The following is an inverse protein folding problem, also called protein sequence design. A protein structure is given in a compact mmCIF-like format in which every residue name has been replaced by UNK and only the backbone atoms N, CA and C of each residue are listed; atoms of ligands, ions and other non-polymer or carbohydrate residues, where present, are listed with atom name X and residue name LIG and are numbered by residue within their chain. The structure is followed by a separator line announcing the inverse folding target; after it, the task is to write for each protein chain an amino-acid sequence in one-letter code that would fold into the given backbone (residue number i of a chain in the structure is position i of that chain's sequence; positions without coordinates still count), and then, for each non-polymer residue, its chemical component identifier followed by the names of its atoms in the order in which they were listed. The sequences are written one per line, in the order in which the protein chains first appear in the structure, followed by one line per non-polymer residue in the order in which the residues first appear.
data_IF_915977307732
#
_entry.id   IF_915977307732
#
_cell.length_a   1.000
_cell.length_b   1.000
_cell.length_c   1.000
_cell.angle_alpha   90.00
_cell.angle_beta   90.00
_cell.angle_gamma   90.00
#
_symmetry.space_group_name_H-M   'P 1'
#
loop_
_entity.id
_entity.type
_entity.pdbx_description
1 polymer ?
#
# COMPACT_ATOMS: atom_id res chain seq x y z
N UNK A 1 -3.10 14.79 -8.94
CA UNK A 1 -2.62 13.79 -10.09
C UNK A 1 -4.14 13.44 -10.65
N UNK A 2 -4.01 12.24 -11.51
CA UNK A 2 -5.56 11.83 -11.77
C UNK A 2 -5.70 10.12 -10.84
N UNK A 3 -6.31 9.70 -10.35
CA UNK A 3 -5.99 8.38 -10.13
C UNK A 3 -7.36 7.21 -10.19
N UNK A 4 -6.90 6.36 -10.70
CA UNK A 4 -8.36 5.19 -10.93
C UNK A 4 -8.12 3.98 -10.20
N UNK A 5 -9.02 3.02 -9.77
CA UNK A 5 -9.11 2.06 -9.53
C UNK A 5 -8.49 1.01 -10.32
N UNK A 6 -7.49 0.36 -9.79
CA UNK A 6 -6.97 -0.73 -10.51
C UNK A 6 -6.55 -2.39 -9.83
N UNK A 7 -5.74 -3.03 -10.61
CA UNK A 7 -5.48 -4.15 -9.73
C UNK A 7 -4.14 -4.48 -9.92
N UNK A 8 -2.86 -5.05 -8.81
CA UNK A 8 -1.60 -4.83 -8.23
C UNK A 8 -1.05 -5.99 -8.38
N UNK A 9 0.20 -6.17 -8.65
CA UNK A 9 0.65 -7.48 -8.38
C UNK A 9 1.91 -7.65 -7.07
N UNK A 10 1.19 -7.77 -6.00
CA UNK A 10 1.99 -7.94 -4.79
C UNK A 10 2.89 -9.33 -4.87
N UNK A 11 3.83 -9.37 -5.08
CA UNK A 11 5.28 -10.47 -4.68
C UNK A 11 5.40 -10.41 -3.18
N UNK A 12 5.21 -11.36 -2.93
CA UNK A 12 5.60 -11.95 -1.51
C UNK A 12 7.28 -12.00 -1.03
N UNK A 13 7.29 -11.56 0.29
CA UNK A 13 8.97 -10.99 1.18
C UNK A 13 9.64 -12.65 0.68
N UNK A 14 11.02 -12.03 0.42
CA UNK A 14 12.06 -13.08 -0.18
C UNK A 14 12.74 -13.60 0.87
N UNK A 15 12.47 -12.87 2.33
CA UNK A 15 13.25 -12.59 3.80
C UNK A 15 12.22 -13.58 4.73
N UNK A 16 12.45 -15.02 4.35
CA UNK A 16 12.18 -15.92 5.31
C UNK A 16 12.20 -17.45 4.62
N UNK A 17 12.35 -18.47 5.15
CA UNK A 17 12.59 -20.32 4.93
C UNK A 17 11.29 -21.03 4.42
N UNK A 18 10.64 -20.20 4.01
CA UNK A 18 9.42 -20.42 3.61
C UNK A 18 9.31 -20.59 2.20
N UNK A 19 8.63 -21.63 1.37
CA UNK A 19 8.79 -21.03 0.23
C UNK A 19 7.70 -19.65 -0.89
N UNK A 20 8.29 -19.43 -1.72
CA UNK A 20 8.07 -17.98 -1.98
C UNK A 20 6.48 -18.12 -2.28
N UNK A 21 5.73 -16.81 -1.32
CA UNK A 21 4.33 -16.67 -1.45
C UNK A 21 4.22 -16.79 -2.85
N UNK A 22 3.56 -17.37 -3.49
CA UNK A 22 3.13 -17.13 -4.98
C UNK A 22 2.57 -15.16 -4.92
N UNK A 23 2.77 -14.93 -6.13
CA UNK A 23 2.29 -13.74 -7.17
C UNK A 23 1.16 -13.36 -6.35
N UNK A 24 0.47 -12.12 -5.25
CA UNK A 24 -1.19 -12.13 -5.47
C UNK A 24 -1.72 -10.83 -6.06
N UNK A 25 -2.93 -11.27 -6.35
CA UNK A 25 -3.03 -10.19 -7.32
C UNK A 25 -3.88 -9.46 -6.51
N UNK A 26 -3.70 -7.79 -6.26
CA UNK A 26 -4.55 -7.00 -5.09
C UNK A 26 -5.51 -6.06 -5.63
N UNK A 27 -6.55 -5.30 -5.07
CA UNK A 27 -6.74 -3.95 -5.68
C UNK A 27 -5.95 -2.92 -5.29
N UNK A 28 -5.79 -2.14 -6.12
CA UNK A 28 -4.60 -0.93 -6.63
C UNK A 28 -5.44 0.23 -6.76
N UNK A 29 -4.82 1.41 -6.57
CA UNK A 29 -5.08 2.73 -6.91
C UNK A 29 -3.85 3.01 -8.23
N UNK A 30 -4.07 3.31 -9.35
CA UNK A 30 -2.96 3.84 -10.54
C UNK A 30 -3.41 5.23 -10.51
N UNK A 31 -2.28 5.89 -10.68
CA UNK A 31 -2.12 7.44 -10.96
C UNK A 31 -1.91 7.31 -12.64
N UNK A 32 -2.24 8.29 -13.42
CA UNK A 32 -1.88 9.07 -15.06
C UNK A 32 0.10 9.25 -15.01
N UNK A 33 0.45 8.68 -13.65
CA UNK A 33 1.97 9.40 -13.96
C UNK A 33 2.57 8.13 -14.13
N UNK A 34 1.78 6.56 -13.72
CA UNK A 34 2.25 5.47 -13.32
C UNK A 34 3.01 5.15 -11.92
N UNK A 35 2.02 6.05 -11.35
CA UNK A 35 2.29 5.34 -9.84
C UNK A 35 1.20 4.36 -9.47
N UNK A 36 1.43 3.47 -8.68
CA UNK A 36 0.67 1.84 -8.28
C UNK A 36 0.55 1.84 -7.33
N UNK A 37 -0.57 1.98 -6.22
CA UNK A 37 -0.19 1.69 -4.67
C UNK A 37 -1.11 0.83 -4.63
N UNK A 38 -0.88 -0.13 -4.43
CA UNK A 38 -1.70 -1.70 -3.98
C UNK A 38 -1.77 -2.14 -2.37
N UNK A 39 -2.49 -2.48 -1.88
CA UNK A 39 -2.86 -2.96 -0.35
C UNK A 39 -2.96 -4.50 -0.16
N UNK A 40 -3.07 -4.62 1.35
CA UNK A 40 -3.37 -6.11 1.80
C UNK A 40 -4.46 -6.06 2.89
N UNK A 41 -4.76 -7.22 3.46
CA UNK A 41 -5.26 -7.00 4.85
C UNK A 41 -4.70 -7.89 5.73
N UNK A 42 -3.46 -8.27 5.10
CA UNK A 42 -2.53 -8.97 5.81
C UNK A 42 -1.30 -8.27 7.09
N UNK A 43 -1.63 -8.26 7.89
CA UNK A 43 -0.80 -7.41 8.66
C UNK A 43 0.36 -8.10 9.64
N UNK A 44 1.35 -7.63 9.94
CA UNK A 44 2.72 -8.03 10.86
C UNK A 44 1.63 -8.24 12.29
N UNK A 45 0.59 -7.00 12.87
CA UNK A 45 -0.11 -6.87 13.45
C UNK A 45 -1.65 -6.50 13.48
N UNK A 46 -2.92 -7.18 13.96
CA UNK A 46 -4.22 -6.61 14.36
C UNK A 46 -4.43 -5.19 14.04
N UNK A 47 -4.72 -4.99 13.06
CA UNK A 47 -5.53 -3.57 12.75
C UNK A 47 -4.16 -2.52 12.15
N UNK A 48 -3.24 -3.13 11.61
CA UNK A 48 -2.27 -2.53 10.45
C UNK A 48 -2.82 -2.86 9.02
N UNK A 49 -1.95 -2.46 8.61
CA UNK A 49 -2.15 -2.58 7.02
C UNK A 49 -1.12 -1.94 6.35
N UNK A 50 -0.24 -3.14 5.11
CA UNK A 50 0.32 -2.67 4.22
C UNK A 50 -0.02 -2.40 3.27
N UNK A 51 0.42 -1.25 2.88
CA UNK A 51 0.39 -0.70 1.53
C UNK A 51 1.90 -0.24 0.89
N UNK A 52 2.03 -0.94 -0.57
CA UNK A 52 3.16 -1.38 -1.93
C UNK A 52 2.53 -0.21 -2.72
N UNK A 53 3.69 0.48 -2.71
CA UNK A 53 3.73 1.89 -3.58
C UNK A 53 4.48 1.18 -4.41
N UNK A 54 4.81 1.36 -5.94
CA UNK A 54 5.44 1.04 -6.93
C UNK A 54 5.09 2.39 -8.32
N UNK A 55 6.38 2.85 -8.40
CA UNK A 55 6.41 3.18 -9.80
C UNK A 55 7.67 2.59 -10.35
N UNK A 56 8.00 2.54 -11.94
CA UNK A 56 8.64 1.99 -12.75
C UNK A 56 9.72 0.90 -11.62
N UNK A 57 11.05 0.58 -11.48
CA UNK A 57 11.23 -0.05 -11.05
C UNK A 57 11.49 -0.12 -9.39
N UNK A 58 10.75 1.11 -9.09
CA UNK A 58 10.48 1.42 -7.60
C UNK A 58 9.49 0.87 -6.79
N UNK A 59 9.96 0.14 -5.52
CA UNK A 59 9.30 -0.14 -4.72
C UNK A 59 9.37 0.31 -3.28
N UNK A 60 8.19 0.86 -2.72
CA UNK A 60 8.16 0.87 -1.36
C UNK A 60 6.95 0.51 -0.70
N UNK A 61 7.61 -0.26 0.52
CA UNK A 61 6.28 -0.35 1.54
C UNK A 61 6.19 -0.19 2.71
N UNK A 62 4.71 1.30 3.00
CA UNK A 62 4.22 1.54 3.63
C UNK A 62 3.45 1.20 4.47
N UNK A 63 3.33 1.32 6.01
CA UNK A 63 1.79 0.82 6.82
C UNK A 63 1.20 1.81 7.20
N UNK A 64 -0.68 1.17 7.23
CA UNK A 64 -1.18 2.50 7.60
C UNK A 64 -2.32 1.73 8.73
N UNK A 65 -2.28 2.45 9.70
CA UNK A 65 -2.85 2.17 10.72
C UNK A 65 -4.45 3.36 10.93
N UNK A 66 -5.76 2.10 10.85
CA UNK A 66 -7.16 2.89 10.91
C UNK A 66 -7.25 3.05 12.64
N UNK A 67 -7.22 4.21 13.13
CA UNK A 67 -7.18 4.97 14.31
C UNK A 67 -8.79 5.59 14.12
N UNK A 68 -9.36 4.57 15.33
CA UNK A 68 -11.29 5.23 15.26
C UNK A 68 -10.68 6.29 16.76
N UNK A 69 -10.91 7.84 15.96
CA UNK A 69 -11.00 8.84 17.12
C UNK A 69 -12.18 8.96 17.96
N UNK A 70 -13.49 8.47 17.67
CA UNK A 70 -15.24 8.60 17.99
C UNK A 70 -15.50 7.39 17.08
N UNK A 71 -16.69 7.48 17.76
CA UNK A 71 -18.29 6.79 16.88
C UNK A 71 -18.54 6.86 15.35
N UNK A 72 -17.79 7.93 15.05
CA UNK A 72 -18.03 8.32 13.42
C UNK A 72 -16.73 8.55 12.89
N UNK A 73 -15.29 9.06 13.36
CA UNK A 73 -14.14 9.26 12.58
C UNK A 73 -12.91 8.36 12.03
N UNK A 74 -12.86 7.64 11.61
CA UNK A 74 -11.59 6.83 11.04
C UNK A 74 -10.54 7.76 10.77
N UNK A 75 -9.68 7.94 11.19
CA UNK A 75 -8.13 8.99 11.27
C UNK A 75 -7.28 7.55 10.61
N UNK A 76 -6.89 7.55 9.23
CA UNK A 76 -5.54 6.87 8.95
C UNK A 76 -4.30 7.66 8.77
N UNK A 77 -2.96 7.04 10.10
CA UNK A 77 -1.82 7.09 10.60
C UNK A 77 -1.27 6.13 9.52
N UNK A 78 0.08 7.09 8.64
CA UNK A 78 0.92 6.65 7.89
C UNK A 78 2.05 6.58 8.49
N UNK A 79 2.97 5.31 8.48
CA UNK A 79 3.82 5.28 9.20
C UNK A 79 4.52 4.45 7.99
N UNK A 80 5.68 6.16 7.75
CA UNK A 80 6.71 5.99 6.77
C UNK A 80 8.03 6.08 7.99
N UNK A 81 8.03 5.40 8.91
CA UNK A 81 9.48 5.22 9.39
C UNK A 81 10.36 4.61 8.89
N UNK A 82 11.68 4.67 8.61
CA UNK A 82 12.10 4.16 7.44
C UNK A 82 13.46 3.10 8.64
N UNK A 83 12.85 2.50 9.68
CA UNK A 83 12.91 1.46 10.20
C UNK A 83 12.05 0.01 9.96
N UNK A 84 10.92 0.65 9.87
CA UNK A 84 9.42 -0.24 8.78
C UNK A 84 9.38 -0.34 7.13
N UNK A 85 9.45 1.32 7.11
CA UNK A 85 9.16 1.25 5.58
C UNK A 85 10.43 0.53 4.69
N UNK A 86 10.48 0.03 3.92
CA UNK A 86 11.39 -0.24 3.61
C UNK A 86 11.14 -0.45 1.70
N UNK A 87 12.15 0.02 0.73
CA UNK A 87 12.77 0.24 -0.27
C UNK A 87 13.33 -1.07 -1.10
N UNK A 88 12.71 -1.18 -2.28
CA UNK A 88 13.57 -2.37 -3.08
C UNK A 88 13.55 -1.50 -4.53
N UNK A 89 14.65 -1.89 -5.14
CA UNK A 89 14.52 -1.97 -6.89
C UNK A 89 14.08 -3.78 -6.86
N UNK A 90 13.22 -3.25 -7.99
CA UNK A 90 12.86 -4.54 -9.25
C UNK A 90 13.95 -4.56 -10.02
N UNK A 91 14.52 -5.69 -9.86
CA UNK A 91 15.84 -6.05 -10.97
C UNK A 91 15.08 -7.26 -12.11
N UNK A 92 14.11 -7.43 -12.20
CA UNK A 92 13.67 -8.22 -13.14
C UNK A 92 12.05 -8.45 -13.10
N UNK A 93 11.66 -8.73 -14.29
CA UNK A 93 10.08 -8.98 -14.43
C UNK A 93 9.47 -10.21 -13.33
N UNK A 94 10.08 -10.99 -12.89
CA UNK A 94 10.02 -11.49 -11.93
C UNK A 94 9.68 -11.43 -10.75
N UNK A 95 9.98 -9.95 -10.52
CA UNK A 95 9.58 -9.09 -9.03
C UNK A 95 10.84 -10.15 -7.86
N UNK A 96 12.58 -10.07 -8.77
CA UNK A 96 13.20 -10.17 -7.90
C UNK A 96 13.70 -8.97 -7.16
N UNK A 97 14.09 -8.82 -6.04
CA UNK A 97 14.14 -7.34 -5.24
C UNK A 97 15.31 -6.74 -4.60
N UNK A 98 16.21 -6.00 -4.76
CA UNK A 98 17.04 -5.45 -3.72
C UNK A 98 16.93 -4.12 -2.66
N UNK A 99 16.86 -4.49 -1.49
CA UNK A 99 16.61 -3.44 -0.39
C UNK A 99 17.84 -2.28 -0.52
N UNK A 100 17.44 -1.08 -0.83
CA UNK A 100 18.37 -0.03 -0.96
C UNK A 100 17.91 1.11 -0.02
N UNK A 101 19.21 2.02 0.35
CA UNK A 101 17.85 3.78 0.98
C UNK A 101 17.96 4.16 0.07
N UNK A 102 16.69 5.26 -0.03
CA UNK A 102 16.09 5.66 -1.29
C UNK A 102 16.42 7.32 -1.13
N UNK A 103 16.87 7.93 -2.21
CA UNK A 103 16.98 9.57 -2.58
C UNK A 103 16.06 9.95 -1.94
N UNK A 104 16.47 10.90 -1.65
CA UNK A 104 15.05 12.10 -1.28
C UNK A 104 13.92 12.60 -2.09
N UNK A 105 14.38 12.48 -3.04
CA UNK A 105 13.29 12.72 -4.34
C UNK A 105 12.37 11.31 -4.12
N UNK A 106 13.15 10.03 -4.05
CA UNK A 106 11.92 9.14 -3.98
C UNK A 106 10.86 8.79 -2.62
N UNK A 107 11.64 9.80 -1.74
CA UNK A 107 10.97 9.66 -0.63
C UNK A 107 10.13 10.65 -0.21
N UNK A 108 9.81 11.97 -0.97
CA UNK A 108 9.18 13.12 -1.54
C UNK A 108 7.80 12.51 -2.30
N UNK A 109 8.31 11.72 -3.21
CA UNK A 109 7.36 11.34 -4.31
C UNK A 109 6.48 10.09 -3.25
N UNK A 110 7.12 9.33 -2.34
CA UNK A 110 6.38 8.22 -1.87
C UNK A 110 5.60 8.87 -0.66
N UNK A 111 5.48 9.98 0.10
CA UNK A 111 4.64 11.18 0.75
C UNK A 111 3.87 11.75 0.06
N UNK A 112 4.13 12.10 -1.30
CA UNK A 112 3.31 12.77 -2.09
C UNK A 112 1.75 12.22 -2.41
N UNK A 113 2.90 10.94 -3.16
CA UNK A 113 1.68 10.17 -3.61
C UNK A 113 0.74 9.48 -2.86
N UNK A 114 1.34 9.20 -1.42
CA UNK A 114 0.51 8.49 -0.38
C UNK A 114 -0.64 9.48 -0.28
N UNK A 115 -0.07 10.77 0.17
CA UNK A 115 -1.01 11.74 0.79
C UNK A 115 -2.03 11.76 -0.25
N UNK A 116 -1.93 12.07 -1.52
CA UNK A 116 -2.82 11.94 -2.67
C UNK A 116 -4.09 10.81 -2.56
N UNK A 117 -3.28 9.75 -2.00
CA UNK A 117 -3.89 8.21 -2.47
C UNK A 117 -4.59 8.18 -1.50
N UNK A 118 -4.15 8.68 -0.26
CA UNK A 118 -4.93 7.89 1.11
C UNK A 118 -6.37 8.01 1.29
N UNK A 119 -6.65 8.93 0.73
CA UNK A 119 -8.81 9.62 0.76
C UNK A 119 -9.22 8.75 -0.32
N UNK A 120 -8.96 8.59 -1.11
CA UNK A 120 -9.23 7.53 -2.30
C UNK A 120 -9.22 6.18 -1.69
N UNK A 121 -8.09 5.64 -1.66
CA UNK A 121 -7.52 4.31 -0.59
C UNK A 121 -8.66 3.58 0.30
N UNK A 122 -8.98 4.90 1.06
CA UNK A 122 -10.25 5.16 2.32
C UNK A 122 -11.32 4.69 1.68
N UNK A 123 -11.78 5.35 0.75
CA UNK A 123 -13.14 4.62 -0.16
C UNK A 123 -13.21 3.38 -1.07
N UNK A 124 -12.01 3.28 -1.29
CA UNK A 124 -11.86 2.31 -2.12
C UNK A 124 -12.56 0.41 -1.61
N UNK A 125 -13.25 -0.20 -2.33
CA UNK A 125 -13.51 -2.07 -1.99
C UNK A 125 -12.04 -2.58 -1.33
N UNK A 126 -12.41 -3.13 -0.40
CA UNK A 126 -11.38 -3.63 0.44
C UNK A 126 -10.31 -3.14 1.08
N UNK A 127 -10.41 -1.59 1.09
CA UNK A 127 -9.71 -0.85 2.08
C UNK A 127 -10.21 -0.89 3.71
N UNK A 128 -8.98 -0.38 4.54
CA UNK A 128 -9.43 -0.45 6.07
C UNK A 128 -10.80 -0.22 6.38
N UNK A 129 -11.17 1.12 6.20
CA UNK A 129 -12.24 2.04 6.19
C UNK A 129 -13.76 1.04 5.76
N UNK A 130 -13.19 0.30 4.24
CA UNK A 130 -14.88 -0.09 3.45
C UNK A 130 -15.27 -0.94 4.20
N UNK A 131 -14.32 -1.53 5.34
CA UNK A 131 -15.24 -2.56 6.32
C UNK A 131 -15.15 -2.30 7.88
N UNK A 132 -15.63 -1.29 8.04
CA UNK A 132 -16.49 -1.02 9.55
C UNK A 132 -17.84 -1.72 9.03
N UNK A 133 -18.31 -2.45 9.97
CA UNK A 133 -19.59 -3.16 9.31
C UNK A 133 -20.93 -2.31 9.24
N UNK A 134 -20.62 -0.65 9.29
CA UNK A 134 -21.42 0.22 8.48
C UNK A 134 -22.17 0.20 7.07
N UNK A 135 -20.74 -0.13 6.25
CA UNK A 135 -20.92 -0.28 4.94
C UNK A 135 -21.80 -1.05 4.07
N UNK A 136 -21.55 -2.07 4.70
CA UNK A 136 -22.40 -3.52 3.86
C UNK A 136 -23.68 -3.71 3.44
N UNK A 137 -24.47 -2.31 4.34
CA UNK A 137 -25.98 -1.85 3.35
C UNK A 137 -26.11 -0.55 2.23
N UNK A 138 -24.56 -0.31 1.43
CA UNK A 138 -25.06 0.48 0.33
C UNK A 138 -24.61 -0.20 -0.94
N UNK A 139 -25.39 -0.94 -1.30
CA UNK A 139 -25.81 -1.41 -3.20
C UNK A 139 -25.43 -0.31 -3.46
N UNK A 140 -24.62 -0.92 -4.75
CA UNK A 140 -24.09 -0.01 -5.86
C UNK A 140 -24.75 -0.06 -7.21
#
# INVERSE_FOLDING_TARGET
MKWRLAQGMIWGKLDNPYPMKKPEVRPAMESDQGVVIMWTKTSPVVGMRTLVLRKGNFEAVAYAIDEVINDETIRVSLILDPKFAKFWKILTYLGEKAEYSPSNDELKCVSASLEEALPLWRGAPGSGAYYSDRYKNLEI
#
